data_IF_326105430871
#
_entry.id   IF_326105430871
#
_cell.length_a   1.000
_cell.length_b   1.000
_cell.length_c   1.000
_cell.angle_alpha   90.00
_cell.angle_beta   90.00
_cell.angle_gamma   90.00
#
_symmetry.space_group_name_H-M   'P 1'
#
loop_
_entity.id
_entity.type
_entity.pdbx_description
1 polymer ?
#
# COMPACT_ATOMS: atom_id res chain seq x y z
N UNK A 1 -93.44 12.61 60.78
CA UNK A 1 -92.54 11.87 60.30
C UNK A 1 -92.79 11.12 58.82
N UNK A 2 -93.57 10.61 58.77
CA UNK A 2 -94.28 10.49 56.89
C UNK A 2 -94.38 11.41 55.59
N UNK A 3 -94.92 13.05 56.65
CA UNK A 3 -95.24 14.23 56.00
C UNK A 3 -94.32 15.10 56.09
N UNK A 4 -92.81 14.62 56.34
CA UNK A 4 -91.75 15.59 56.89
C UNK A 4 -91.17 15.64 55.08
N UNK A 5 -91.47 17.09 54.40
CA UNK A 5 -90.90 16.80 53.32
C UNK A 5 -88.91 16.54 53.10
N UNK A 6 -88.44 16.89 54.04
CA UNK A 6 -86.64 16.15 54.52
C UNK A 6 -86.88 14.45 53.99
N UNK A 7 -87.80 14.04 54.46
CA UNK A 7 -87.87 12.90 54.49
C UNK A 7 -88.13 11.99 52.89
N UNK A 8 -88.97 12.79 52.21
CA UNK A 8 -88.98 12.50 50.49
C UNK A 8 -88.11 12.57 49.97
N UNK A 9 -87.29 13.79 50.33
CA UNK A 9 -85.88 14.03 49.94
C UNK A 9 -84.79 13.06 50.10
N UNK A 10 -84.29 12.89 51.39
CA UNK A 10 -83.57 11.74 51.38
C UNK A 10 -83.75 10.12 50.85
N UNK A 11 -84.94 9.74 50.52
CA UNK A 11 -85.33 9.08 49.70
C UNK A 11 -85.18 9.48 48.26
N UNK A 12 -85.86 9.99 47.93
CA UNK A 12 -84.81 10.37 46.63
C UNK A 12 -83.34 10.56 46.22
N UNK A 13 -82.85 11.07 47.36
CA UNK A 13 -80.82 11.37 47.43
C UNK A 13 -80.40 8.94 47.04
N UNK A 14 -81.17 8.44 48.25
CA UNK A 14 -81.14 7.18 48.20
C UNK A 14 -81.20 6.88 46.82
N UNK A 15 -82.29 6.83 46.41
CA UNK A 15 -82.84 6.24 45.26
C UNK A 15 -82.02 6.75 43.95
N UNK A 16 -81.57 7.77 44.01
CA UNK A 16 -80.12 8.91 43.12
C UNK A 16 -79.20 8.13 43.15
N UNK A 17 -78.61 7.41 44.37
CA UNK A 17 -77.20 7.05 44.50
C UNK A 17 -77.25 5.85 44.15
N UNK A 18 -78.37 4.87 44.47
CA UNK A 18 -79.14 3.76 44.53
C UNK A 18 -79.12 3.26 42.53
N UNK A 19 -79.31 4.01 41.78
CA UNK A 19 -79.71 4.79 40.60
C UNK A 19 -77.66 4.71 39.94
N UNK A 20 -77.30 5.50 40.29
CA UNK A 20 -75.72 5.76 39.93
C UNK A 20 -75.34 4.43 40.36
N UNK A 21 -74.96 4.00 41.24
CA UNK A 21 -74.76 2.72 41.71
C UNK A 21 -75.21 1.53 40.30
N UNK A 22 -76.17 1.09 40.21
CA UNK A 22 -76.66 0.54 39.23
C UNK A 22 -76.45 0.66 38.04
N UNK A 23 -76.51 1.87 37.63
CA UNK A 23 -75.56 2.72 36.22
C UNK A 23 -73.80 2.34 36.09
N UNK A 24 -73.59 1.99 37.33
CA UNK A 24 -71.98 1.67 37.60
C UNK A 24 -71.36 3.41 37.37
N UNK A 25 -71.78 4.09 37.13
CA UNK A 25 -70.88 5.64 37.20
C UNK A 25 -69.53 5.74 38.29
N UNK A 26 -69.68 4.98 39.42
CA UNK A 26 -68.45 4.77 39.93
C UNK A 26 -67.19 4.40 39.07
N UNK A 27 -67.52 2.36 38.75
CA UNK A 27 -67.03 2.09 37.88
C UNK A 27 -66.57 2.61 36.53
N UNK A 28 -66.72 3.28 35.95
CA UNK A 28 -66.72 4.22 34.86
C UNK A 28 -65.52 5.46 35.37
N UNK A 29 -65.60 6.07 36.37
CA UNK A 29 -64.66 7.19 37.17
C UNK A 29 -63.17 6.18 37.43
N UNK A 30 -63.55 5.16 38.14
CA UNK A 30 -62.26 4.72 38.00
C UNK A 30 -61.59 4.16 37.12
N UNK A 31 -62.26 3.45 36.23
CA UNK A 31 -61.50 2.46 35.01
C UNK A 31 -60.83 4.14 34.24
N UNK A 32 -61.82 5.25 33.70
CA UNK A 32 -60.87 6.29 33.48
C UNK A 32 -59.54 6.82 34.23
N UNK A 33 -59.42 6.44 35.56
CA UNK A 33 -58.46 6.80 35.87
C UNK A 33 -57.31 5.56 35.78
N UNK A 34 -57.14 4.70 35.92
CA UNK A 34 -56.52 3.56 36.22
C UNK A 34 -55.75 3.41 34.52
N UNK A 35 -57.02 3.85 33.29
CA UNK A 35 -56.36 3.68 31.75
C UNK A 35 -56.06 5.13 31.65
N UNK A 36 -55.78 5.87 32.03
CA UNK A 36 -54.87 7.20 32.77
C UNK A 36 -53.64 7.15 32.91
N UNK A 37 -53.68 6.16 34.16
CA UNK A 37 -52.19 6.19 35.13
C UNK A 37 -51.62 4.64 34.05
N UNK A 38 -52.23 3.98 33.48
CA UNK A 38 -51.99 2.75 32.49
C UNK A 38 -51.14 3.68 31.22
N UNK A 39 -51.60 4.50 30.78
CA UNK A 39 -50.89 5.11 29.44
C UNK A 39 -49.37 6.10 30.08
N UNK A 40 -49.92 6.70 31.28
CA UNK A 40 -48.56 7.33 31.60
C UNK A 40 -47.30 6.54 32.01
N UNK A 41 -47.92 5.09 32.77
CA UNK A 41 -46.90 4.59 33.45
C UNK A 41 -45.90 3.55 31.81
N UNK A 42 -46.79 3.27 30.82
CA UNK A 42 -46.56 2.59 29.56
C UNK A 42 -45.64 4.15 28.57
N UNK A 43 -45.84 5.11 28.91
CA UNK A 43 -45.47 5.97 28.39
C UNK A 43 -43.94 6.43 29.21
N UNK A 44 -43.77 6.21 30.33
CA UNK A 44 -42.50 6.17 31.18
C UNK A 44 -41.65 5.16 30.92
N UNK A 45 -42.09 3.95 30.66
CA UNK A 45 -42.03 3.10 30.59
C UNK A 45 -40.80 3.06 28.93
N UNK A 46 -41.42 3.85 28.24
CA UNK A 46 -40.99 3.53 26.74
C UNK A 46 -39.59 4.86 26.85
N UNK A 47 -40.25 5.60 27.79
CA UNK A 47 -39.20 6.70 27.77
C UNK A 47 -38.11 6.25 28.15
N UNK A 48 -38.01 5.39 29.09
CA UNK A 48 -36.74 4.57 30.05
C UNK A 48 -36.23 4.05 29.03
N UNK A 49 -37.06 3.18 28.12
CA UNK A 49 -35.85 2.24 26.89
C UNK A 49 -35.64 2.80 26.28
N UNK A 50 -36.27 4.08 25.69
CA UNK A 50 -35.12 4.88 24.93
C UNK A 50 -34.04 5.45 25.34
N UNK A 51 -34.02 5.85 26.40
CA UNK A 51 -33.16 6.77 26.97
C UNK A 51 -32.16 5.97 27.36
N UNK A 52 -31.84 4.10 27.70
CA UNK A 52 -31.37 3.14 27.64
C UNK A 52 -30.39 2.63 25.91
N UNK A 53 -31.61 2.71 25.64
CA UNK A 53 -31.05 2.47 24.14
C UNK A 53 -29.89 3.55 23.91
N UNK A 54 -30.22 4.82 23.84
CA UNK A 54 -29.60 5.95 23.62
C UNK A 54 -28.45 5.86 24.23
N UNK A 55 -28.01 5.74 25.55
CA UNK A 55 -27.11 5.69 26.41
C UNK A 55 -26.05 4.60 25.74
N UNK A 56 -26.25 3.01 25.62
CA UNK A 56 -26.44 2.11 25.17
C UNK A 56 -25.24 2.46 23.45
N UNK A 57 -26.08 3.00 22.82
CA UNK A 57 -25.62 3.43 21.18
C UNK A 57 -24.65 4.62 21.56
N UNK A 58 -24.92 5.31 22.26
CA UNK A 58 -23.43 6.85 22.91
C UNK A 58 -22.45 5.96 23.20
N UNK A 59 -22.32 4.90 23.98
CA UNK A 59 -21.85 3.99 24.48
C UNK A 59 -20.41 3.03 23.35
N UNK A 60 -21.09 2.69 22.60
CA UNK A 60 -21.43 1.78 21.47
C UNK A 60 -20.12 2.82 20.56
N UNK A 61 -20.73 4.02 20.48
CA UNK A 61 -20.03 5.17 19.33
C UNK A 61 -18.83 5.48 20.18
N UNK A 62 -18.65 5.79 21.27
CA UNK A 62 -17.74 6.15 21.70
C UNK A 62 -16.41 5.55 21.82
N UNK A 63 -16.76 3.97 22.09
CA UNK A 63 -15.88 3.00 21.70
C UNK A 63 -15.20 2.41 20.51
N UNK A 64 -16.44 2.90 19.55
CA UNK A 64 -15.76 2.80 17.91
C UNK A 64 -15.13 3.87 16.99
N UNK A 65 -15.55 4.90 17.99
CA UNK A 65 -14.22 6.14 17.71
C UNK A 65 -13.09 6.13 18.33
N UNK A 66 -12.70 5.42 19.63
CA UNK A 66 -11.53 5.34 20.07
C UNK A 66 -10.97 4.26 19.47
N UNK A 67 -11.51 2.89 19.06
CA UNK A 67 -11.04 1.86 18.13
C UNK A 67 -10.55 2.37 16.66
N UNK A 68 -11.61 3.29 16.60
CA UNK A 68 -10.94 3.73 15.03
C UNK A 68 -9.81 4.68 14.68
N UNK A 69 -9.54 5.71 16.20
CA UNK A 69 -8.16 6.11 15.80
C UNK A 69 -6.92 5.89 16.04
N UNK A 70 -7.28 4.30 16.98
CA UNK A 70 -5.95 3.45 17.72
C UNK A 70 -5.67 2.68 16.06
N UNK A 71 -6.06 2.06 15.54
CA UNK A 71 -6.43 1.68 14.24
C UNK A 71 -5.82 2.83 13.02
N UNK A 72 -6.21 3.90 12.86
CA UNK A 72 -5.60 4.93 12.41
C UNK A 72 -4.44 5.44 12.78
N UNK A 73 -4.37 5.15 13.95
CA UNK A 73 -2.51 5.76 14.15
C UNK A 73 -1.51 4.51 14.01
N UNK A 74 -2.08 3.25 14.46
CA UNK A 74 -1.81 1.98 14.17
C UNK A 74 -1.10 1.92 12.48
N UNK A 75 -1.87 2.33 11.57
CA UNK A 75 -2.34 2.71 10.18
C UNK A 75 -1.27 2.97 9.68
N UNK A 76 -0.62 3.87 10.42
CA UNK A 76 0.12 5.28 10.29
C UNK A 76 1.76 4.88 10.27
N UNK A 77 1.79 4.22 11.68
CA UNK A 77 2.77 3.67 12.22
C UNK A 77 3.64 2.64 11.73
N UNK A 78 2.48 1.12 10.92
CA UNK A 78 2.50 0.79 10.13
C UNK A 78 3.64 1.38 8.33
N UNK A 79 2.75 2.22 8.03
CA UNK A 79 3.32 2.54 6.78
C UNK A 79 4.55 3.68 6.87
N UNK A 80 4.60 4.48 7.81
CA UNK A 80 5.92 4.65 8.58
C UNK A 80 7.19 3.83 8.35
N UNK A 81 7.20 2.50 9.15
CA UNK A 81 7.73 1.65 8.90
C UNK A 81 8.07 0.84 7.79
N UNK A 82 7.07 0.79 7.13
CA UNK A 82 7.01 -0.44 5.59
C UNK A 82 7.90 0.69 4.87
N UNK A 83 7.72 2.22 4.82
CA UNK A 83 8.57 3.15 4.30
C UNK A 83 9.60 3.15 4.32
N UNK A 84 10.16 3.01 5.63
CA UNK A 84 11.49 3.27 6.10
C UNK A 84 12.53 1.71 5.18
N UNK A 85 11.91 0.83 5.87
CA UNK A 85 12.39 -0.56 5.37
C UNK A 85 12.62 -0.66 3.46
N UNK A 86 11.47 0.03 2.76
CA UNK A 86 11.88 0.23 1.58
C UNK A 86 12.99 1.11 0.88
N UNK A 87 12.91 1.88 1.96
CA UNK A 87 13.80 2.54 1.42
C UNK A 87 15.21 2.35 1.92
N UNK A 88 15.23 1.34 2.76
CA UNK A 88 17.27 0.80 3.04
C UNK A 88 16.66 0.15 2.09
N UNK A 89 16.31 -0.99 1.94
CA UNK A 89 16.24 -2.08 0.62
C UNK A 89 16.29 -1.39 -0.44
N UNK A 90 15.89 -0.42 -0.87
CA UNK A 90 15.98 0.34 -2.33
C UNK A 90 17.39 1.17 -2.45
N UNK A 91 18.05 1.49 -1.50
CA UNK A 91 19.12 2.44 -1.30
C UNK A 91 19.95 0.92 -1.30
N UNK A 92 20.17 -0.22 -0.62
CA UNK A 92 21.01 -1.34 -0.92
C UNK A 92 21.04 -1.74 -2.88
N UNK A 93 19.76 -1.97 -2.98
CA UNK A 93 20.18 -1.99 -4.37
C UNK A 93 20.17 -1.43 -5.50
N UNK A 94 20.12 -0.15 -4.97
CA UNK A 94 20.51 0.91 -6.08
C UNK A 94 22.10 1.04 -5.86
N UNK A 95 22.65 1.02 -4.78
CA UNK A 95 24.35 0.72 -4.83
C UNK A 95 25.05 -0.45 -5.18
N UNK A 96 24.22 -1.52 -5.00
CA UNK A 96 24.40 -2.80 -6.01
C UNK A 96 24.30 -2.56 -7.76
N UNK A 97 23.44 -1.93 -7.78
CA UNK A 97 23.35 -1.88 -9.18
C UNK A 97 24.27 -0.95 -9.68
N UNK A 98 24.98 0.73 -9.12
CA UNK A 98 25.83 1.39 -9.14
C UNK A 98 27.37 0.45 -9.43
N UNK A 99 27.22 -0.57 -8.40
CA UNK A 99 28.58 -1.27 -8.56
C UNK A 99 28.64 -1.92 -9.60
N UNK A 100 27.76 -2.95 -9.96
CA UNK A 100 27.82 -3.45 -10.96
C UNK A 100 27.87 -2.96 -12.42
N UNK A 101 27.15 -1.92 -12.61
CA UNK A 101 27.49 -0.80 -13.61
C UNK A 101 29.00 -0.03 -13.60
N UNK A 102 29.52 0.02 -12.40
CA UNK A 102 30.85 0.56 -12.79
C UNK A 102 31.82 -0.28 -13.09
N UNK A 103 31.86 -1.47 -12.57
CA UNK A 103 32.32 -3.04 -12.93
C UNK A 103 32.28 -3.28 -14.61
N UNK A 104 30.60 -3.60 -15.04
CA UNK A 104 30.41 -2.71 -16.53
C UNK A 104 31.57 -1.93 -17.37
N UNK A 105 31.16 -0.54 -16.78
CA UNK A 105 32.19 0.11 -17.55
C UNK A 105 33.44 0.25 -17.60
N UNK A 106 34.11 -0.61 -16.27
CA UNK A 106 36.14 -0.53 -15.80
C UNK A 106 36.19 -2.06 -17.10
N UNK A 107 35.29 -2.82 -17.25
CA UNK A 107 35.80 -4.08 -18.30
C UNK A 107 35.65 -3.44 -19.17
N UNK A 108 34.11 -2.68 -20.13
CA UNK A 108 34.63 -1.84 -21.56
C UNK A 108 35.78 -1.48 -21.67
N UNK A 109 36.17 -0.30 -20.53
CA UNK A 109 37.73 0.99 -20.87
C UNK A 109 38.40 -0.36 -21.23
N UNK A 110 38.40 -1.55 -20.16
CA UNK A 110 39.91 -2.39 -20.56
C UNK A 110 39.96 -3.29 -22.08
N UNK A 111 38.98 -3.58 -22.17
CA UNK A 111 38.51 -4.32 -23.77
C UNK A 111 38.93 -3.16 -24.46
N UNK A 112 38.28 -2.17 -24.47
CA UNK A 112 38.81 -0.74 -25.24
C UNK A 112 40.07 -0.41 -25.73
N UNK A 113 40.97 -0.65 -24.13
CA UNK A 113 42.82 -0.25 -24.49
C UNK A 113 43.14 -1.97 -25.38
N UNK A 114 43.01 -2.74 -24.66
CA UNK A 114 43.29 -3.95 -25.35
C UNK A 114 42.98 -3.48 -27.07
N UNK A 115 41.60 -3.37 -27.05
CA UNK A 115 41.35 -3.32 -28.77
C UNK A 115 42.31 -2.38 -29.64
N UNK A 116 42.99 -1.17 -28.52
CA UNK A 116 43.44 0.15 -28.73
C UNK A 116 45.06 -0.26 -29.32
N UNK A 117 45.52 -0.91 -28.29
CA UNK A 117 46.73 -1.75 -28.27
C UNK A 117 47.29 -2.38 -29.72
N UNK A 118 46.05 -3.31 -29.55
CA UNK A 118 46.19 -4.01 -30.77
C UNK A 118 46.26 -3.82 -32.14
N UNK A 119 45.01 -2.04 -32.18
CA UNK A 119 45.34 -1.21 -33.51
C UNK A 119 46.62 -0.94 -33.64
N UNK A 120 47.57 -0.22 -32.85
CA UNK A 120 48.34 0.32 -32.68
C UNK A 120 49.51 -0.88 -32.91
N UNK A 121 49.96 -1.81 -32.47
CA UNK A 121 50.78 -3.10 -33.20
C UNK A 121 50.42 -3.58 -34.20
N UNK A 122 49.19 -3.44 -34.76
CA UNK A 122 49.10 -3.79 -36.30
C UNK A 122 49.51 -3.05 -37.28
N UNK A 123 49.15 -1.38 -36.93
CA UNK A 123 49.53 -0.48 -37.56
C UNK A 123 51.01 -0.29 -37.76
N UNK A 124 51.92 -0.80 -36.55
CA UNK A 124 53.23 -0.65 -36.59
C UNK A 124 54.06 -1.64 -37.42
N UNK A 125 53.21 -3.04 -37.82
CA UNK A 125 53.72 -4.00 -38.51
C UNK A 125 53.74 -3.60 -39.77
N UNK A 126 52.35 -3.33 -40.14
CA UNK A 126 52.22 -1.94 -42.04
C UNK A 126 53.18 -1.66 -41.74
N UNK A 127 53.32 -0.70 -41.18
CA UNK A 127 54.58 0.52 -41.62
C UNK A 127 56.50 -0.22 -41.39
N UNK A 128 56.71 -1.10 -40.85
CA UNK A 128 57.98 -1.64 -40.83
C UNK A 128 57.76 -2.28 -41.75
N UNK A 129 56.39 -3.50 -42.38
CA UNK A 129 56.49 -3.81 -43.50
C UNK A 129 56.51 -3.21 -45.07
N UNK A 130 56.27 -1.70 -45.15
CA UNK A 130 56.33 -1.10 -45.96
C UNK A 130 57.20 -0.36 -46.25
N UNK A 131 58.08 0.29 -45.09
CA UNK A 131 59.32 0.44 -44.99
C UNK A 131 60.85 -0.40 -45.31
N UNK A 132 59.98 -1.68 -45.37
CA UNK A 132 61.03 -3.02 -45.59
C UNK A 132 60.58 -2.98 -46.86
N UNK A 133 59.68 -2.93 -47.38
CA UNK A 133 59.52 -2.67 -48.94
C UNK A 133 60.40 -1.97 -49.35
N UNK A 134 59.98 -0.80 -49.18
CA UNK A 134 60.38 0.49 -49.68
C UNK A 134 62.66 0.05 -50.06
N UNK A 135 62.75 -0.31 -48.45
CA UNK A 135 64.34 -0.50 -48.78
C UNK A 135 64.72 -1.65 -49.37
N UNK A 136 64.15 -2.72 -49.24
CA UNK A 136 64.80 -3.84 -50.38
C UNK A 136 64.45 -3.19 -51.97
N UNK A 137 63.72 -2.60 -52.49
CA UNK A 137 63.11 -1.66 -53.46
C UNK A 137 64.47 -1.13 -53.89
N UNK A 138 65.07 -0.33 -52.95
CA UNK A 138 66.03 0.88 -52.90
C UNK A 138 67.42 -0.03 -53.21
N UNK A 139 67.41 -0.80 -52.18
CA UNK A 139 68.90 -1.32 -52.05
C UNK A 139 69.06 -2.95 -53.15
N UNK A 140 68.01 -3.45 -53.74
CA UNK A 140 67.88 -3.98 -55.24
C UNK A 140 68.65 -3.48 -56.16
N UNK A 141 70.07 -3.64 -56.16
CA UNK A 141 70.90 -3.69 -57.82
C UNK A 141 71.32 -5.20 -58.16
N UNK A 142 70.70 -4.47 -59.72
CA UNK A 142 71.26 -6.41 -60.73
C UNK A 142 72.06 -7.09 -59.84
N UNK A 143 73.49 -6.59 -59.49
CA UNK A 143 74.46 -7.29 -58.75
C UNK A 143 73.67 -8.24 -57.58
N UNK A 144 73.04 -7.89 -56.60
CA UNK A 144 72.49 -8.86 -55.45
C UNK A 144 71.31 -8.93 -55.96
N UNK A 145 70.69 -9.26 -56.80
CA UNK A 145 69.40 -9.40 -57.39
C UNK A 145 69.76 -10.96 -58.46
N UNK A 146 70.72 -10.91 -58.72
CA UNK A 146 71.42 -12.08 -59.50
C UNK A 146 72.05 -12.93 -57.97
N UNK A 147 72.83 -12.49 -57.11
CA UNK A 147 73.04 -13.42 -55.82
C UNK A 147 72.35 -13.82 -55.16
N UNK A 148 70.77 -13.18 -55.24
CA UNK A 148 69.72 -13.94 -54.63
C UNK A 148 68.99 -15.61 -55.16
N UNK A 149 69.04 -14.80 -56.79
CA UNK A 149 68.78 -16.02 -57.90
C UNK A 149 69.91 -17.32 -57.44
N UNK A 150 71.26 -16.90 -57.58
CA UNK A 150 72.16 -18.19 -57.36
C UNK A 150 71.89 -18.81 -55.91
N UNK A 151 71.73 -17.91 -55.00
CA UNK A 151 71.10 -18.64 -53.79
C UNK A 151 69.95 -19.54 -53.44
N UNK A 152 69.03 -18.63 -53.77
CA UNK A 152 67.79 -19.85 -54.51
C UNK A 152 67.79 -20.80 -55.06
N UNK A 153 68.86 -21.01 -55.75
CA UNK A 153 69.14 -22.15 -56.79
C UNK A 153 69.94 -23.27 -56.01
N UNK A 154 70.59 -22.57 -55.37
CA UNK A 154 71.38 -23.76 -54.58
C UNK A 154 70.99 -24.33 -53.02
N UNK A 155 69.44 -23.58 -52.42
CA UNK A 155 68.64 -23.75 -51.72
C UNK A 155 67.55 -25.21 -52.02
N UNK A 156 67.38 -24.63 -53.55
CA UNK A 156 66.48 -25.61 -54.04
C UNK A 156 67.36 -27.39 -54.08
N UNK A 157 68.63 -27.34 -54.76
CA UNK A 157 69.59 -28.13 -54.64
C UNK A 157 69.69 -29.09 -52.99
N UNK A 158 70.22 -28.17 -52.71
CA UNK A 158 69.50 -28.92 -50.85
C UNK A 158 68.82 -29.30 -50.54
N UNK A 159 67.63 -28.46 -50.72
CA UNK A 159 66.40 -29.18 -50.26
C UNK A 159 65.97 -30.58 -51.52
N UNK A 160 66.42 -30.48 -52.43
CA UNK A 160 66.35 -31.66 -53.44
C UNK A 160 67.22 -32.82 -53.66
N UNK A 161 68.19 -32.94 -52.59
CA UNK A 161 69.11 -34.00 -52.08
C UNK A 161 68.23 -34.79 -50.77
#
# INVERSE_FOLDING_TARGET
MFSDPTFWVAVGMVGFLALLGYLGVHKLAIKALDDRADAIRNELDEARRLKEEAQSMLAEYERKQKAAVEEAQSIIEQAKAEAESLAVETEQKLNDSIDRRTKMAENKILQAQLQARKNVQAYAADIAVLATEEILTNDLSKTKANSLIDESIASLKIRLN
#
